data_IF_021200507476
#
_entry.id   IF_021200507476
#
_cell.length_a   1.000
_cell.length_b   1.000
_cell.length_c   1.000
_cell.angle_alpha   90.00
_cell.angle_beta   90.00
_cell.angle_gamma   90.00
#
_symmetry.space_group_name_H-M   'P 1'
#
loop_
_entity.id
_entity.type
_entity.pdbx_description
1 polymer ?
#
# COMPACT_ATOMS: atom_id res chain seq x y z
N UNK A 1 1.88 -55.66 -1.21
CA UNK A 1 1.76 -56.55 0.07
C UNK A 1 1.93 -55.85 1.38
N UNK A 2 1.66 -54.49 2.02
CA UNK A 2 1.29 -53.88 3.35
C UNK A 2 0.61 -54.85 4.06
N UNK A 3 0.47 -55.75 5.09
CA UNK A 3 -0.02 -56.04 6.10
C UNK A 3 0.12 -55.85 7.12
N UNK A 4 -0.84 -55.47 7.62
CA UNK A 4 -0.74 -54.63 9.36
C UNK A 4 -0.69 -55.16 10.36
N UNK A 5 0.84 -54.82 10.88
CA UNK A 5 1.39 -55.70 12.01
C UNK A 5 0.76 -54.43 13.54
N UNK A 6 -0.43 -54.64 13.66
CA UNK A 6 -0.84 -54.22 14.57
C UNK A 6 -2.03 -55.25 15.76
N UNK A 7 -1.60 -56.46 15.35
CA UNK A 7 -2.28 -57.62 16.35
C UNK A 7 -1.39 -58.04 17.35
N UNK A 8 -1.10 -57.44 18.74
CA UNK A 8 -0.77 -57.76 19.85
C UNK A 8 -0.03 -56.88 20.62
N UNK A 9 -0.17 -55.33 20.20
CA UNK A 9 0.24 -53.90 20.94
C UNK A 9 -0.88 -53.76 22.12
N UNK A 10 0.06 -53.53 23.16
CA UNK A 10 -1.09 -53.21 24.51
C UNK A 10 -1.60 -51.57 24.02
N UNK A 11 -2.76 -51.44 24.41
CA UNK A 11 -3.51 -49.96 24.20
C UNK A 11 -2.49 -48.51 24.43
N UNK A 12 -1.11 -48.84 25.50
CA UNK A 12 -0.52 -47.61 25.57
C UNK A 12 0.75 -47.74 24.68
N UNK A 13 0.81 -48.48 24.30
CA UNK A 13 2.16 -48.99 23.21
C UNK A 13 1.67 -48.28 21.47
N UNK A 14 -0.06 -48.56 21.46
CA UNK A 14 -0.21 -48.27 20.28
C UNK A 14 -0.20 -47.02 20.50
N UNK A 15 -0.59 -46.62 21.50
CA UNK A 15 -0.91 -44.98 22.25
C UNK A 15 1.03 -43.76 21.72
N UNK A 16 1.64 -44.64 22.33
CA UNK A 16 3.49 -44.12 22.14
C UNK A 16 3.74 -44.24 20.63
N UNK A 17 3.17 -45.38 20.10
CA UNK A 17 3.81 -44.92 18.47
C UNK A 17 3.13 -43.91 17.61
N UNK A 18 1.62 -43.76 17.81
CA UNK A 18 1.20 -42.65 17.20
C UNK A 18 1.49 -41.61 17.85
N UNK A 19 1.83 -40.98 19.16
CA UNK A 19 2.47 -39.99 19.31
C UNK A 19 3.75 -39.46 18.35
N UNK A 20 4.24 -40.72 18.92
CA UNK A 20 6.03 -40.47 18.05
C UNK A 20 5.85 -40.13 16.46
N UNK A 21 4.85 -40.69 15.68
CA UNK A 21 4.90 -40.49 14.36
C UNK A 21 4.22 -39.19 13.96
N UNK A 22 3.03 -38.77 14.87
CA UNK A 22 2.48 -37.28 15.30
C UNK A 22 4.08 -36.50 15.13
N UNK A 23 4.71 -36.77 15.91
CA UNK A 23 5.67 -35.82 16.57
C UNK A 23 6.81 -35.41 14.86
N UNK A 24 7.70 -36.90 14.65
CA UNK A 24 7.92 -37.01 13.07
C UNK A 24 7.53 -35.93 12.13
N UNK A 25 5.80 -36.22 12.00
CA UNK A 25 5.17 -35.72 11.03
C UNK A 25 5.51 -33.91 11.38
N UNK A 26 5.55 -33.47 12.57
CA UNK A 26 5.39 -32.27 12.93
C UNK A 26 6.84 -31.64 12.54
N UNK A 27 8.06 -32.74 12.93
CA UNK A 27 8.90 -32.02 12.48
C UNK A 27 9.70 -31.72 11.09
N UNK A 28 9.18 -33.12 10.30
CA UNK A 28 8.76 -33.35 8.86
C UNK A 28 8.36 -31.65 8.13
N UNK A 29 7.44 -31.44 8.72
CA UNK A 29 6.37 -30.15 8.85
C UNK A 29 6.96 -29.07 8.61
N UNK A 30 8.13 -28.94 9.94
CA UNK A 30 9.02 -27.62 9.98
C UNK A 30 10.13 -27.49 9.35
N UNK A 31 10.64 -28.74 8.98
CA UNK A 31 11.61 -28.73 8.47
C UNK A 31 11.74 -28.20 7.06
N UNK A 32 10.47 -28.40 6.41
CA UNK A 32 9.38 -28.10 4.88
C UNK A 32 9.45 -26.76 4.55
N UNK A 33 8.98 -26.06 6.16
CA UNK A 33 8.69 -24.67 5.96
C UNK A 33 9.64 -24.01 5.93
N UNK A 34 11.01 -23.97 7.03
CA UNK A 34 12.18 -23.62 6.93
C UNK A 34 13.00 -23.95 5.62
N UNK A 35 13.23 -24.74 5.10
CA UNK A 35 13.53 -24.84 3.42
C UNK A 35 12.75 -23.65 2.54
N UNK A 36 11.31 -24.04 2.76
CA UNK A 36 10.83 -22.89 1.68
C UNK A 36 11.47 -21.61 1.90
N UNK A 37 11.21 -21.11 2.99
CA UNK A 37 11.81 -19.78 3.38
C UNK A 37 13.35 -19.36 3.40
N UNK A 38 13.73 -20.54 2.98
CA UNK A 38 15.37 -20.61 2.81
C UNK A 38 15.47 -20.37 1.60
N UNK A 39 14.60 -21.42 0.31
CA UNK A 39 14.71 -20.83 -0.97
C UNK A 39 13.99 -19.74 -1.50
N UNK A 40 12.89 -19.28 -0.96
CA UNK A 40 12.21 -17.75 -0.77
C UNK A 40 13.40 -16.60 -0.81
N UNK A 41 14.53 -16.89 0.30
CA UNK A 41 15.35 -16.14 0.47
C UNK A 41 16.46 -16.09 -0.40
N UNK A 42 16.68 -17.32 -0.68
CA UNK A 42 17.74 -17.08 -2.25
C UNK A 42 17.22 -16.46 -3.35
N UNK A 43 16.04 -17.39 -3.64
CA UNK A 43 15.51 -16.12 -4.68
C UNK A 43 15.05 -15.10 -4.80
N UNK A 44 14.71 -14.54 -3.37
CA UNK A 44 14.99 -13.20 -3.82
C UNK A 44 15.91 -12.29 -3.60
N UNK A 45 17.12 -12.91 -2.85
CA UNK A 45 18.73 -12.18 -2.94
C UNK A 45 18.91 -12.43 -4.30
N UNK A 46 18.66 -13.56 -5.20
CA UNK A 46 19.46 -13.28 -6.56
C UNK A 46 18.59 -12.84 -7.89
N UNK A 47 16.79 -12.41 -7.02
CA UNK A 47 16.14 -11.57 -7.95
C UNK A 47 17.35 -10.15 -8.84
N UNK A 48 17.16 -10.20 -10.01
CA UNK A 48 17.81 -9.06 -10.60
C UNK A 48 17.42 -7.83 -10.50
N UNK A 49 16.03 -7.61 -9.35
CA UNK A 49 15.54 -6.39 -9.06
C UNK A 49 15.90 -6.29 -7.50
N UNK A 50 16.99 -7.09 -7.28
CA UNK A 50 17.62 -6.76 -5.89
C UNK A 50 19.28 -6.50 -6.37
N UNK A 51 20.04 -7.23 -7.43
CA UNK A 51 21.34 -6.30 -8.10
C UNK A 51 21.02 -4.94 -8.11
N UNK A 52 21.20 -4.21 -7.08
CA UNK A 52 21.15 -2.65 -7.05
C UNK A 52 20.81 -1.94 -7.76
N UNK A 53 19.54 -1.55 -8.35
CA UNK A 53 18.97 -0.55 -9.03
C UNK A 53 19.16 0.62 -7.91
N UNK A 54 19.99 1.84 -8.41
CA UNK A 54 20.26 2.77 -7.58
C UNK A 54 18.55 3.04 -7.03
N UNK A 55 18.43 3.08 -6.02
CA UNK A 55 16.96 3.12 -5.08
C UNK A 55 16.25 4.52 -6.04
N UNK A 56 17.28 5.45 -6.28
CA UNK A 56 16.55 6.42 -7.40
C UNK A 56 16.17 6.11 -8.67
N UNK A 57 16.44 4.93 -9.19
CA UNK A 57 15.41 4.19 -10.34
C UNK A 57 14.12 3.73 -9.96
N UNK A 58 13.98 3.05 -9.07
CA UNK A 58 13.17 2.92 -8.51
C UNK A 58 11.68 3.86 -8.16
N UNK A 59 12.38 4.94 -7.48
CA UNK A 59 11.68 6.35 -7.06
C UNK A 59 10.93 6.55 -8.53
N UNK A 60 11.88 7.08 -9.59
CA UNK A 60 11.36 7.59 -11.02
C UNK A 60 10.01 6.57 -11.60
N UNK A 61 10.66 5.08 -11.72
CA UNK A 61 9.19 3.83 -11.55
C UNK A 61 8.68 4.61 -10.89
N UNK A 62 8.09 4.32 -9.59
CA UNK A 62 6.92 4.86 -9.05
C UNK A 62 6.48 6.26 -9.18
N UNK A 63 7.38 7.24 -9.37
CA UNK A 63 6.10 8.37 -10.13
C UNK A 63 5.67 8.40 -11.12
N UNK A 64 5.92 7.45 -12.19
CA UNK A 64 4.95 7.00 -13.30
C UNK A 64 3.74 6.35 -13.12
N UNK A 65 3.33 5.41 -11.62
CA UNK A 65 2.22 5.37 -11.22
C UNK A 65 1.36 6.18 -10.82
N UNK A 66 0.58 6.85 -11.39
CA UNK A 66 -0.37 7.79 -11.24
C UNK A 66 -1.06 7.21 -10.97
N UNK A 67 -2.87 7.82 -9.71
CA UNK A 67 -3.83 7.21 -9.75
C UNK A 67 -4.63 7.43 -11.03
N UNK A 68 -5.06 6.46 -11.57
CA UNK A 68 -6.55 6.62 -12.65
C UNK A 68 -7.49 6.14 -12.01
N UNK A 69 -8.68 6.20 -13.31
CA UNK A 69 -9.81 5.97 -12.89
C UNK A 69 -10.20 5.01 -12.59
N UNK A 70 -9.69 3.84 -13.57
CA UNK A 70 -10.05 2.53 -13.31
C UNK A 70 -8.93 1.93 -12.15
N UNK A 71 -7.98 2.43 -11.32
CA UNK A 71 -7.41 2.15 -10.33
C UNK A 71 -6.55 3.38 -9.62
N UNK A 72 -7.66 4.01 -8.56
CA UNK A 72 -7.10 5.05 -8.16
C UNK A 72 -6.19 4.94 -6.84
N UNK A 73 -5.72 3.21 -6.24
CA UNK A 73 -5.15 3.02 -4.95
C UNK A 73 -4.21 2.39 -5.27
N UNK A 74 -3.53 2.55 -6.90
CA UNK A 74 -1.93 2.19 -7.20
C UNK A 74 -1.07 2.78 -6.56
N UNK A 75 -0.94 3.96 -6.12
CA UNK A 75 0.22 4.65 -5.30
C UNK A 75 0.19 4.30 -3.89
N UNK A 76 -0.81 3.56 -3.07
CA UNK A 76 -0.68 3.12 -2.07
C UNK A 76 -0.49 1.71 -2.35
N UNK A 77 -1.07 0.82 -3.27
CA UNK A 77 -0.76 -0.84 -2.86
C UNK A 77 1.14 -0.72 -3.11
N UNK A 78 1.58 0.25 -4.00
CA UNK A 78 3.23 0.54 -4.06
C UNK A 78 3.94 -0.12 -2.87
N UNK A 79 3.18 1.18 -1.57
CA UNK A 79 3.47 0.84 -0.26
C UNK A 79 3.78 -0.24 0.10
N UNK A 80 2.66 -1.53 -0.17
CA UNK A 80 2.31 -3.11 0.40
C UNK A 80 3.03 -3.76 -0.33
N UNK A 81 4.08 -3.57 -1.18
CA UNK A 81 4.85 -4.49 -1.96
C UNK A 81 5.24 -5.56 -1.20
N UNK A 82 6.53 -4.36 -0.35
CA UNK A 82 7.73 -5.08 0.11
C UNK A 82 8.24 -3.86 0.79
N UNK A 83 8.95 -3.94 2.26
CA UNK A 83 9.27 -3.12 3.50
C UNK A 83 10.29 -2.05 2.81
N UNK A 84 10.69 -2.55 2.13
CA UNK A 84 12.26 -2.05 1.23
C UNK A 84 11.02 -0.51 0.05
N UNK A 85 10.20 -0.94 -0.47
CA UNK A 85 9.22 0.18 -1.18
C UNK A 85 8.90 0.73 -0.59
N UNK A 86 8.05 0.51 0.44
CA UNK A 86 7.38 1.70 1.43
C UNK A 86 8.19 2.54 2.43
N UNK A 87 9.85 1.86 2.52
CA UNK A 87 10.39 3.28 3.10
C UNK A 87 10.76 4.05 1.70
N UNK A 88 11.09 3.18 0.94
CA UNK A 88 11.11 4.58 -0.16
C UNK A 88 10.91 5.86 -0.29
N UNK A 89 9.38 4.46 -0.66
CA UNK A 89 8.11 5.97 -1.18
C UNK A 89 7.78 7.22 0.13
N UNK A 90 7.41 6.61 1.85
CA UNK A 90 7.41 6.77 2.50
C UNK A 90 8.31 7.89 2.59
N UNK A 91 9.40 8.26 2.56
CA UNK A 91 11.02 8.91 2.66
C UNK A 91 11.13 9.84 1.73
N UNK A 92 10.23 9.85 0.39
CA UNK A 92 10.48 10.79 -0.46
C UNK A 92 9.04 11.77 -0.99
N UNK A 93 9.52 13.25 -0.41
CA UNK A 93 8.46 13.79 -0.46
C UNK A 93 7.61 14.07 -1.83
N UNK A 94 8.90 13.98 -2.93
CA UNK A 94 8.59 13.89 -4.38
C UNK A 94 7.61 12.97 -4.88
N UNK A 95 7.61 11.87 -4.62
CA UNK A 95 6.80 10.90 -4.93
C UNK A 95 5.13 11.36 -4.71
N UNK A 96 4.95 12.10 -3.17
CA UNK A 96 3.74 12.31 -2.90
C UNK A 96 3.27 13.71 -3.85
N UNK A 97 4.19 14.49 -4.09
CA UNK A 97 3.89 16.06 -4.51
C UNK A 97 3.70 15.64 -6.02
N UNK A 98 3.61 14.22 -6.94
CA UNK A 98 3.52 14.25 -8.11
C UNK A 98 1.85 13.86 -7.62
N UNK A 99 1.80 13.33 -6.86
CA UNK A 99 0.23 12.69 -7.27
C UNK A 99 -0.75 13.81 -6.22
N UNK A 100 -0.22 14.54 -6.28
CA UNK A 100 -1.17 15.73 -5.76
C UNK A 100 -1.09 17.24 -6.94
N UNK A 101 -0.42 16.93 -7.97
CA UNK A 101 -0.11 17.84 -9.30
C UNK A 101 0.10 17.08 -10.15
N UNK A 102 -0.72 16.35 -11.18
CA UNK A 102 -0.45 15.49 -12.40
C UNK A 102 0.12 16.50 -13.56
N UNK A 103 -0.03 17.58 -13.55
CA UNK A 103 -0.20 18.48 -14.93
C UNK A 103 -0.36 19.64 -14.10
N UNK A 104 0.51 20.66 -14.46
CA UNK A 104 0.04 22.34 -14.50
C UNK A 104 -1.07 22.70 -15.26
N UNK A 105 -1.73 23.40 -14.72
CA UNK A 105 -3.12 23.37 -14.91
C UNK A 105 -4.20 22.27 -14.96
N UNK A 106 -3.97 21.23 -14.51
CA UNK A 106 -4.92 20.21 -13.87
C UNK A 106 -5.79 20.68 -12.09
N UNK A 107 -6.87 20.72 -12.46
CA UNK A 107 -7.53 20.38 -10.86
C UNK A 107 -7.73 19.09 -10.32
N UNK A 108 -6.95 18.69 -9.26
CA UNK A 108 -7.09 17.75 -8.36
C UNK A 108 -8.48 17.65 -8.02
N UNK A 109 -9.16 16.84 -8.40
CA UNK A 109 -10.72 16.59 -8.65
C UNK A 109 -10.59 15.58 -7.36
N UNK A 110 -10.98 15.50 -6.23
CA UNK A 110 -10.68 14.90 -4.93
C UNK A 110 -12.14 14.40 -4.71
N UNK A 111 -12.63 12.98 -5.35
CA UNK A 111 -13.53 12.19 -4.85
C UNK A 111 -13.61 11.33 -3.89
N UNK A 112 -14.63 10.43 -3.30
CA UNK A 112 -14.41 9.19 -2.05
C UNK A 112 -13.78 8.88 -2.25
N UNK A 113 -13.20 7.85 -3.47
CA UNK A 113 -12.58 7.31 -3.80
C UNK A 113 -10.76 7.40 -4.06
N UNK A 114 -11.14 8.42 -4.20
CA UNK A 114 -9.22 9.33 -4.06
C UNK A 114 -9.20 10.38 -2.76
N UNK A 115 -9.57 10.03 -1.75
CA UNK A 115 -9.51 10.23 -0.38
C UNK A 115 -8.19 9.81 0.40
N UNK A 116 -7.96 9.01 0.15
CA UNK A 116 -6.99 7.97 1.39
C UNK A 116 -5.33 8.31 0.73
N UNK A 117 -5.14 8.38 -0.76
CA UNK A 117 -4.31 9.04 -1.15
C UNK A 117 -4.17 9.87 -1.24
N UNK A 118 -5.02 11.38 -1.16
CA UNK A 118 -5.12 13.01 -1.39
C UNK A 118 -4.78 13.22 0.21
N UNK A 119 -4.97 12.43 1.13
CA UNK A 119 -5.08 12.41 2.55
C UNK A 119 -3.35 11.77 2.77
N UNK A 120 -2.76 11.06 2.22
CA UNK A 120 -1.02 10.10 2.47
C UNK A 120 -0.41 10.87 1.82
N UNK A 121 -1.08 11.29 0.52
CA UNK A 121 0.02 12.70 -0.34
C UNK A 121 0.06 14.24 0.48
N UNK A 122 -0.60 14.52 1.21
CA UNK A 122 -0.54 15.57 2.25
C UNK A 122 0.22 15.58 3.30
N UNK A 123 -0.28 14.38 3.66
CA UNK A 123 0.42 13.91 5.37
C UNK A 123 2.35 14.08 4.89
N UNK A 124 2.67 13.36 3.53
CA UNK A 124 4.16 12.79 3.22
C UNK A 124 4.85 14.36 2.28
N UNK A 125 3.57 14.44 1.92
CA UNK A 125 4.59 15.89 0.50
C UNK A 125 5.31 16.60 1.55
N UNK A 126 6.00 18.07 1.05
CA UNK A 126 7.12 18.98 1.62
C UNK A 126 5.34 19.35 1.37
N UNK A 127 5.76 20.77 2.44
CA UNK A 127 4.83 22.15 1.97
C UNK A 127 4.97 22.44 0.52
N UNK A 128 4.05 22.52 -0.40
CA UNK A 128 3.96 23.38 -1.41
C UNK A 128 3.34 24.56 -1.76
N UNK A 129 3.72 25.39 -2.56
CA UNK A 129 3.43 26.89 -2.35
C UNK A 129 2.13 27.42 -2.77
N UNK A 130 2.05 26.36 -3.84
CA UNK A 130 0.56 26.63 -4.21
C UNK A 130 -0.11 25.28 -4.66
N UNK A 131 -1.00 24.42 -4.59
CA UNK A 131 -2.06 23.61 -4.86
C UNK A 131 -3.40 24.27 -4.73
N UNK A 132 -3.43 23.45 -6.31
CA UNK A 132 -5.26 24.50 -6.49
C UNK A 132 -6.28 22.90 -6.19
N UNK A 133 -6.73 22.53 -5.36
CA UNK A 133 -7.85 21.46 -5.40
C UNK A 133 -9.13 21.75 -5.77
N UNK A 134 -9.71 20.82 -6.73
CA UNK A 134 -11.44 20.69 -6.27
C UNK A 134 -12.09 19.66 -6.05
N UNK A 135 -12.68 19.64 -4.53
CA UNK A 135 -13.23 19.10 -3.65
C UNK A 135 -14.63 19.00 -3.42
N UNK A 136 -15.06 17.81 -3.14
CA UNK A 136 -16.27 17.18 -2.55
C UNK A 136 -16.82 17.94 -1.42
N UNK A 137 -17.86 18.57 -1.28
CA UNK A 137 -18.27 19.09 0.15
C UNK A 137 -18.13 18.24 1.13
N UNK A 138 -18.41 16.83 0.91
CA UNK A 138 -18.16 15.80 2.01
C UNK A 138 -16.80 15.74 2.62
N UNK A 139 -15.53 15.96 1.67
CA UNK A 139 -14.49 16.30 2.43
C UNK A 139 -13.96 17.16 3.19
N UNK A 140 -14.88 18.13 3.12
CA UNK A 140 -14.18 19.38 4.41
C UNK A 140 -13.56 19.16 5.60
N UNK A 141 -14.78 18.08 5.97
CA UNK A 141 -14.62 17.47 7.56
C UNK A 141 -13.14 17.28 7.60
N UNK A 142 -12.97 16.32 6.90
CA UNK A 142 -11.43 15.66 6.73
C UNK A 142 -10.43 16.84 6.47
N UNK A 143 -10.19 17.55 5.99
CA UNK A 143 -9.45 19.02 6.01
C UNK A 143 -8.81 19.16 7.28
N UNK A 144 -10.37 19.31 8.20
CA UNK A 144 -9.82 20.27 9.21
C UNK A 144 -9.33 18.97 9.89
N UNK A 145 -9.62 17.77 9.98
CA UNK A 145 -8.21 17.05 10.72
C UNK A 145 -7.07 16.99 10.87
N UNK A 146 -6.47 17.87 9.61
CA UNK A 146 -5.11 17.64 9.12
C UNK A 146 -4.26 19.12 9.37
N UNK A 147 -4.57 20.11 10.45
CA UNK A 147 -4.00 20.93 11.18
C UNK A 147 -2.81 21.31 10.89
N UNK A 148 -2.12 20.54 10.48
CA UNK A 148 -0.33 21.00 9.95
C UNK A 148 -0.12 21.08 8.55
N UNK A 149 -1.00 20.82 7.47
CA UNK A 149 -0.86 21.08 6.28
C UNK A 149 -1.64 21.30 5.61
N UNK A 150 -2.99 22.65 6.29
CA UNK A 150 -3.58 23.48 5.57
C UNK A 150 -2.66 25.01 5.44
N UNK A 151 -1.86 25.18 6.09
CA UNK A 151 -0.75 26.58 6.07
C UNK A 151 -0.46 26.60 4.51
N UNK A 152 -0.03 25.56 3.48
CA UNK A 152 0.38 25.54 2.22
C UNK A 152 -0.58 25.75 1.31
N UNK A 153 -2.04 25.74 1.32
CA UNK A 153 -3.04 25.65 0.97
C UNK A 153 -3.34 26.93 0.05
N UNK A 154 -2.99 27.90 -0.83
CA UNK A 154 -3.20 29.17 -1.15
C UNK A 154 -4.24 28.93 -1.80
N UNK A 155 -5.06 28.08 -2.36
CA UNK A 155 -6.14 28.02 -3.30
C UNK A 155 -7.24 26.87 -3.02
N UNK A 156 -8.40 27.13 -2.55
CA UNK A 156 -9.40 25.71 -2.07
C UNK A 156 -10.44 25.98 -3.23
N UNK A 157 -10.97 25.10 -4.66
CA UNK A 157 -12.34 25.41 -5.17
C UNK A 157 -13.03 23.84 -4.82
N UNK A 158 -14.16 24.57 -4.39
CA UNK A 158 -15.35 23.83 -3.43
C UNK A 158 -16.24 23.47 -4.64
N UNK A 159 -16.35 22.14 -5.21
CA UNK A 159 -17.04 21.80 -5.95
C UNK A 159 -18.58 21.17 -5.58
N UNK A 160 -19.71 22.39 -5.83
CA UNK A 160 -20.78 22.25 -5.42
C UNK A 160 -21.68 21.44 -6.50
N UNK A 161 -21.39 19.95 -6.09
CA UNK A 161 -22.09 18.95 -7.47
C UNK A 161 -23.44 18.85 -6.44
N UNK A 162 -24.49 19.78 -6.69
CA UNK A 162 -25.88 19.71 -6.40
C UNK A 162 -26.78 18.60 -7.25
N UNK A 163 -27.40 17.28 -6.78
CA UNK A 163 -27.64 16.71 -7.64
C UNK A 163 -29.00 17.08 -8.64
N UNK A 164 -29.13 17.98 -8.52
CA UNK A 164 -30.32 18.95 -9.48
C UNK A 164 -29.63 20.06 -10.33
N UNK A 165 -28.93 20.07 -11.57
CA UNK A 165 -28.84 20.71 -12.67
C UNK A 165 -27.99 21.94 -12.44
N UNK A 166 -26.62 21.64 -13.46
CA UNK A 166 -25.83 22.97 -13.39
C UNK A 166 -24.62 23.05 -12.40
N UNK A 167 -23.50 21.91 -12.74
CA UNK A 167 -22.37 22.68 -11.94
C UNK A 167 -21.80 23.75 -11.78
N UNK A 168 -22.13 24.60 -10.37
CA UNK A 168 -22.15 26.05 -10.41
C UNK A 168 -20.45 25.45 -9.16
N UNK A 169 -19.34 26.01 -9.81
CA UNK A 169 -17.78 25.94 -9.16
C UNK A 169 -17.85 27.27 -8.06
N UNK A 170 -17.98 27.07 -6.72
CA UNK A 170 -18.01 28.44 -6.03
C UNK A 170 -16.58 28.49 -5.23
N UNK A 171 -15.74 29.65 -5.90
CA UNK A 171 -14.13 29.54 -5.39
C UNK A 171 -14.56 30.06 -4.04
N UNK A 172 -13.61 29.81 -2.95
CA UNK A 172 -13.35 29.98 -1.52
C UNK A 172 -11.84 30.08 -1.62
N UNK A 173 -11.54 31.59 -0.89
CA UNK A 173 -10.31 31.99 -0.52
C UNK A 173 -10.08 31.71 0.60
N UNK A 174 -9.15 31.14 0.96
CA UNK A 174 -8.83 31.24 2.25
C UNK A 174 -7.44 32.01 2.78
#
# INVERSE_FOLDING_TARGET
MAGTIYQGLRSAELQAMAEKTMQEYQDQMMELRRRIADAGSVYNSGAAINEKPRLEGFLQIFCYVTPSYVDFMAPIRLTHVCRAWRTLIHRSPVFWMDKLDPVPDSEVKASFTSLPIVLAAFEKSQPALSLRFSLHWAFLPTLATIPSHVSPISTLWLRLVCSRSNDTLCGLFL
#
